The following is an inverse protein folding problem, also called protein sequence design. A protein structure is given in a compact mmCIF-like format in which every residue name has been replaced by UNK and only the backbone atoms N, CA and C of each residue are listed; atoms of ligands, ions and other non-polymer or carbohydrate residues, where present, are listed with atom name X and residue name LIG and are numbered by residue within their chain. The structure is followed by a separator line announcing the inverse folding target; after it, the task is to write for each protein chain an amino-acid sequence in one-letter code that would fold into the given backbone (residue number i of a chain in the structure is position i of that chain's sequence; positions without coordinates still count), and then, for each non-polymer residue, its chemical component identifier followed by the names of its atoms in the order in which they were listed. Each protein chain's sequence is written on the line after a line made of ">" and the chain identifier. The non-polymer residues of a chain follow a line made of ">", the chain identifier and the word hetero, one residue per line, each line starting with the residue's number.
data_IF_157089894949
#
_entry.id   IF_157089894949
#
_cell.length_a   1.000
_cell.length_b   1.000
_cell.length_c   1.000
_cell.angle_alpha   90.00
_cell.angle_beta   90.00
_cell.angle_gamma   90.00
#
_symmetry.space_group_name_H-M   'P 1'
#
loop_
_entity.id
_entity.type
_entity.pdbx_description
1 polymer ?
#
# COMPACT_ATOMS: atom_id res chain seq x y z
N UNK A 1 -8.70 10.52 5.31
CA UNK A 1 -9.95 9.71 5.50
C UNK A 1 -9.50 10.34 7.39
N UNK A 2 -10.18 10.62 7.62
CA UNK A 2 -10.26 10.98 9.66
C UNK A 2 -11.59 11.27 9.98
N UNK A 3 -11.74 10.31 10.89
CA UNK A 3 -12.70 9.76 11.95
C UNK A 3 -12.21 11.10 13.11
N UNK A 4 -13.13 11.87 13.20
CA UNK A 4 -12.68 12.91 14.79
C UNK A 4 -14.11 12.70 15.73
N UNK A 5 -14.58 11.91 15.88
CA UNK A 5 -15.86 11.55 16.95
C UNK A 5 -16.89 10.38 16.65
N UNK A 6 -17.52 10.42 17.52
CA UNK A 6 -18.52 9.53 17.64
C UNK A 6 -19.23 9.27 16.40
N UNK A 7 -18.73 8.71 15.34
CA UNK A 7 -19.53 7.23 15.01
C UNK A 7 -20.72 8.27 13.58
N UNK A 8 -20.15 9.07 12.91
CA UNK A 8 -20.91 9.46 11.74
C UNK A 8 -19.81 9.76 10.43
N UNK A 9 -19.09 8.53 9.84
CA UNK A 9 -18.46 8.09 8.77
C UNK A 9 -19.19 8.45 7.47
N UNK A 10 -18.79 9.34 6.56
CA UNK A 10 -19.31 9.84 5.61
C UNK A 10 -18.19 9.18 4.90
N UNK A 11 -18.15 8.63 3.66
CA UNK A 11 -17.43 7.57 2.54
C UNK A 11 -16.35 9.08 2.38
N UNK A 12 -15.01 9.09 2.65
CA UNK A 12 -14.10 9.78 1.89
C UNK A 12 -13.27 9.21 0.95
N UNK A 13 -12.60 9.53 -0.12
CA UNK A 13 -11.63 9.29 -0.68
C UNK A 13 -10.33 9.03 -0.49
N UNK A 14 -9.66 8.02 -0.03
CA UNK A 14 -8.46 8.00 0.32
C UNK A 14 -6.95 8.98 -0.53
N UNK A 15 -7.79 8.79 -1.45
CA UNK A 15 -6.55 9.03 -2.88
C UNK A 15 -7.45 9.10 -3.88
N UNK A 16 -6.86 9.47 -5.07
CA UNK A 16 -7.61 9.43 -6.68
C UNK A 16 -6.60 8.60 -7.61
N UNK A 17 -7.11 7.99 -8.60
CA UNK A 17 -6.54 7.24 -9.30
C UNK A 17 -5.32 6.09 -8.75
N UNK A 18 -5.96 5.99 -7.52
CA UNK A 18 -5.70 4.39 -6.96
C UNK A 18 -6.17 3.18 -7.73
N UNK A 19 -5.15 2.27 -8.21
CA UNK A 19 -5.31 1.16 -8.93
C UNK A 19 -5.27 0.25 -7.93
N UNK A 20 -4.05 -0.22 -7.29
CA UNK A 20 -4.30 -1.39 -6.56
C UNK A 20 -3.56 -0.35 -4.78
N UNK A 21 -4.34 -0.97 -3.58
CA UNK A 21 -3.79 -1.26 -2.72
C UNK A 21 -3.51 -2.39 -1.86
N UNK A 22 -2.19 -2.66 -1.14
CA UNK A 22 -2.22 -4.03 -0.51
C UNK A 22 -1.10 -3.29 0.57
N UNK A 23 -1.67 -4.75 2.02
CA UNK A 23 -1.10 -4.17 3.40
C UNK A 23 -0.39 -6.10 3.48
N UNK A 24 0.51 -5.87 3.79
CA UNK A 24 1.21 -6.94 4.23
C UNK A 24 1.76 -6.88 5.29
N UNK A 25 1.62 -7.83 6.13
CA UNK A 25 1.93 -7.73 7.55
C UNK A 25 3.07 -9.02 7.85
N UNK A 26 4.31 -9.08 9.03
CA UNK A 26 5.31 -10.06 9.61
C UNK A 26 4.87 -10.04 11.00
N UNK A 27 5.30 -10.98 11.19
CA UNK A 27 5.97 -11.78 12.95
C UNK A 27 6.93 -11.21 13.16
N UNK A 28 7.98 -10.54 12.17
CA UNK A 28 9.53 -10.36 12.68
C UNK A 28 10.28 -11.58 12.01
N UNK A 29 9.58 -12.63 11.42
CA UNK A 29 10.61 -14.33 11.13
C UNK A 29 10.52 -13.86 9.39
N UNK A 30 10.75 -12.64 9.02
CA UNK A 30 10.89 -12.67 7.58
C UNK A 30 10.19 -12.53 6.69
N UNK A 31 9.10 -12.95 6.98
CA UNK A 31 7.47 -13.67 6.31
C UNK A 31 6.75 -12.37 6.17
N UNK A 32 6.18 -12.58 5.08
CA UNK A 32 4.84 -11.50 5.18
C UNK A 32 3.89 -12.43 4.29
N UNK A 33 2.48 -11.92 4.96
CA UNK A 33 1.03 -12.51 5.02
C UNK A 33 0.16 -11.26 4.90
N UNK A 34 -0.64 -11.84 4.06
CA UNK A 34 -1.63 -10.86 3.40
C UNK A 34 -2.77 -10.79 4.61
N UNK A 35 -2.94 -11.76 5.56
CA UNK A 35 -3.56 -11.55 6.94
C UNK A 35 -2.76 -11.28 8.15
N UNK A 36 -3.07 -10.63 8.96
CA UNK A 36 -2.31 -10.42 10.45
C UNK A 36 -2.19 -11.69 11.32
N UNK A 37 -0.96 -11.95 11.37
CA UNK A 37 -1.07 -13.04 12.85
C UNK A 37 -0.35 -12.48 14.20
N UNK A 38 -1.05 -12.93 15.32
CA UNK A 38 -0.31 -11.79 16.37
C UNK A 38 1.01 -12.87 16.41
N UNK A 39 1.80 -12.24 17.20
CA UNK A 39 2.60 -10.66 17.00
C UNK A 39 2.90 -10.20 15.65
N UNK A 40 1.43 -9.17 15.32
CA UNK A 40 2.07 -7.82 14.17
C UNK A 40 3.44 -7.24 15.10
N UNK A 41 4.58 -7.54 14.10
CA UNK A 41 5.67 -6.52 14.12
C UNK A 41 6.05 -5.52 13.61
N UNK A 42 5.61 -5.34 12.07
CA UNK A 42 5.80 -4.71 10.88
C UNK A 42 4.67 -4.83 9.96
N UNK A 43 4.35 -3.62 9.47
CA UNK A 43 3.21 -3.69 8.14
C UNK A 43 3.47 -3.00 6.82
N UNK A 44 3.59 -3.94 5.54
CA UNK A 44 4.28 -3.18 4.33
C UNK A 44 2.99 -2.44 3.85
N UNK A 45 2.91 -1.10 3.53
CA UNK A 45 1.69 -1.26 2.72
C UNK A 45 2.52 -0.40 1.51
N UNK A 46 1.80 -1.19 -0.01
CA UNK A 46 2.16 -0.99 -1.59
C UNK A 46 0.30 0.00 -1.88
N UNK A 47 1.37 0.71 -2.24
CA UNK A 47 -0.12 1.66 -3.40
C UNK A 47 0.92 1.69 -4.91
N UNK A 48 -0.48 1.57 -5.66
CA UNK A 48 0.08 1.75 -7.12
C UNK A 48 -1.15 2.91 -7.56
N UNK A 49 -0.80 4.24 -8.20
CA UNK A 49 -1.36 5.29 -8.44
C UNK A 49 -0.98 5.39 -9.91
N UNK A 50 -1.76 5.83 -10.62
CA UNK A 50 -1.94 6.71 -12.03
C UNK A 50 -1.91 7.40 -12.16
N UNK A 51 -1.48 8.78 -13.31
CA UNK A 51 -2.21 9.97 -13.99
C UNK A 51 -3.34 9.64 -14.18
N UNK A 52 -4.01 10.88 -13.97
CA UNK A 52 -5.77 10.60 -14.68
C UNK A 52 -5.93 10.95 -15.99
N UNK A 53 -4.52 11.95 -17.07
CA UNK A 53 -4.66 11.88 -18.34
C UNK A 53 -4.01 10.87 -18.77
N UNK A 54 -4.52 9.98 -20.05
CA UNK A 54 -4.02 9.50 -20.96
C UNK A 54 -3.12 9.95 -21.90
N UNK A 55 -1.79 9.40 -22.65
CA UNK A 55 -0.72 10.03 -23.26
C UNK A 55 0.27 10.31 -22.59
N UNK A 56 0.26 10.67 -20.95
CA UNK A 56 1.18 10.84 -20.29
C UNK A 56 2.77 10.52 -20.79
N UNK A 57 2.36 9.44 -20.88
CA UNK A 57 3.98 8.62 -21.89
C UNK A 57 3.75 8.19 -23.16
N UNK A 58 4.72 8.04 -24.35
CA UNK A 58 4.91 8.12 -25.60
C UNK A 58 4.79 7.03 -26.14
N UNK A 59 4.85 5.70 -24.53
CA UNK A 59 4.58 4.31 -25.32
C UNK A 59 3.89 3.83 -24.13
N UNK A 60 3.19 2.43 -24.39
CA UNK A 60 2.62 1.72 -22.84
C UNK A 60 3.86 0.94 -22.09
N UNK A 61 3.30 0.62 -21.17
CA UNK A 61 4.26 0.25 -20.02
C UNK A 61 3.98 -0.87 -19.59
N UNK A 62 5.23 -1.66 -19.64
CA UNK A 62 5.40 -3.25 -18.15
C UNK A 62 5.40 -2.46 -16.66
N UNK A 63 4.26 -2.48 -15.88
CA UNK A 63 4.22 -2.24 -14.43
C UNK A 63 4.46 -3.28 -13.70
N UNK A 64 5.45 -3.39 -12.71
CA UNK A 64 5.38 -3.76 -11.42
C UNK A 64 3.86 -3.38 -10.46
N UNK A 65 3.18 -4.66 -9.98
CA UNK A 65 1.81 -4.13 -9.34
C UNK A 65 2.51 -4.39 -8.09
N UNK A 66 1.68 -3.84 -7.19
CA UNK A 66 2.04 -4.51 -5.40
C UNK A 66 2.66 -5.92 -4.99
N UNK A 67 2.18 -7.02 -5.86
CA UNK A 67 2.56 -8.46 -5.51
C UNK A 67 3.93 -8.91 -5.93
N UNK A 68 4.50 -7.78 -6.74
CA UNK A 68 5.69 -8.08 -7.83
C UNK A 68 5.06 -8.40 -9.33
N UNK A 69 3.95 -8.99 -9.38
CA UNK A 69 3.67 -9.52 -11.09
C UNK A 69 4.19 -7.88 -12.11
N UNK A 70 4.23 -8.78 -12.89
CA UNK A 70 4.24 -7.53 -14.41
C UNK A 70 3.05 -7.38 -15.26
N UNK A 71 2.44 -6.83 -15.07
CA UNK A 71 1.26 -6.31 -15.70
C UNK A 71 1.25 -5.09 -16.87
N UNK A 72 0.94 -5.93 -18.28
CA UNK A 72 1.02 -5.25 -19.33
C UNK A 72 -0.63 -4.54 -19.55
N UNK A 73 -0.70 -3.06 -19.80
CA UNK A 73 -1.99 -2.76 -19.99
C UNK A 73 -2.06 -2.04 -21.51
N UNK A 74 -2.26 -2.70 -22.69
CA UNK A 74 -2.13 -2.97 -23.91
C UNK A 74 -3.11 -1.07 -24.64
N UNK A 75 -2.50 -0.25 -24.86
CA UNK A 75 -3.18 0.72 -25.47
C UNK A 75 -3.53 2.06 -24.28
N UNK A 76 -2.87 1.58 -22.71
CA UNK A 76 -2.98 2.53 -22.15
C UNK A 76 -1.51 3.43 -22.03
N UNK A 77 -1.40 4.15 -22.08
CA UNK A 77 -0.32 5.17 -21.48
C UNK A 77 -0.43 6.73 -20.50
N UNK A 78 -1.23 6.09 -19.73
CA UNK A 78 -1.00 7.44 -18.09
C UNK A 78 0.48 6.47 -17.29
N UNK A 79 0.74 7.50 -17.05
CA UNK A 79 1.84 7.10 -16.32
C UNK A 79 1.53 6.37 -14.67
N UNK A 80 2.11 4.98 -14.25
CA UNK A 80 1.89 4.65 -13.65
C UNK A 80 3.04 4.86 -12.68
N UNK A 81 2.93 5.09 -10.97
CA UNK A 81 4.10 4.14 -10.00
C UNK A 81 3.32 3.58 -8.90
N UNK A 82 4.05 2.24 -8.55
CA UNK A 82 4.07 1.61 -7.61
C UNK A 82 4.82 1.86 -6.22
N UNK A 83 4.36 2.70 -5.12
CA UNK A 83 5.22 3.28 -3.99
C UNK A 83 5.00 2.16 -2.65
N UNK A 84 6.13 1.28 -1.84
CA UNK A 84 6.22 0.50 -1.04
C UNK A 84 7.03 1.25 0.33
N UNK A 85 6.12 1.15 1.26
CA UNK A 85 6.89 1.54 2.35
C UNK A 85 5.94 0.49 3.67
N UNK A 86 7.18 0.72 4.66
CA UNK A 86 7.37 -0.25 5.81
C UNK A 86 7.52 0.61 7.06
N UNK A 87 5.85 0.06 7.75
CA UNK A 87 5.85 0.44 8.95
C UNK A 87 6.39 -0.35 10.36
N UNK A 88 7.46 -0.12 11.08
CA UNK A 88 7.13 -1.13 12.63
C UNK A 88 6.63 -0.69 13.15
N UNK A 89 5.60 -1.85 13.86
CA UNK A 89 4.83 -1.51 14.90
C UNK A 89 5.60 -1.95 16.44
N UNK A 90 5.78 -0.57 17.14
CA UNK A 90 6.66 -0.56 18.36
C UNK A 90 5.21 -1.19 19.32
N UNK A 91 3.99 -1.51 19.46
CA UNK A 91 2.75 -1.26 19.90
C UNK A 91 2.86 -3.43 20.57
N UNK A 92 4.03 -3.74 20.03
CA UNK A 92 3.72 -5.64 20.23
C UNK A 92 5.17 -5.77 20.41
N UNK A 93 6.58 -4.84 21.06
CA UNK A 93 7.20 -5.01 21.72
C UNK A 93 7.13 -5.16 23.05
N UNK A 94 7.41 -6.02 24.08
CA UNK A 94 7.05 -6.58 25.40
C UNK A 94 7.86 -5.98 26.14
N UNK A 95 8.97 -4.77 25.69
CA UNK A 95 10.00 -4.27 25.99
C UNK A 95 9.58 -2.74 26.15
N UNK A 96 9.46 -2.33 27.22
CA UNK A 96 9.52 -0.92 27.50
C UNK A 96 11.02 -0.50 27.62
N UNK A 97 11.50 0.49 26.64
CA UNK A 97 13.17 0.79 26.66
C UNK A 97 13.49 1.18 27.89
N UNK A 98 14.17 0.63 28.64
CA UNK A 98 14.76 0.81 29.94
C UNK A 98 16.13 1.79 29.82
N UNK A 99 16.08 3.19 30.45
CA UNK A 99 16.92 4.04 30.30
C UNK A 99 18.09 3.53 30.47
#
# INVERSE_FOLDING_TARGET
>A
MQCLGNGSGTSQPFAEEVEELQFRYTTGNGTWAATPTDPVVAVEVCIRVRSSANGVLNATQIIRGCNGTNIANPGDTRLRRTFTSVFALRNNINALPTP
#
